data_IF_186651597407
#
_entry.id   IF_186651597407
#
_cell.length_a   1.000
_cell.length_b   1.000
_cell.length_c   1.000
_cell.angle_alpha   90.00
_cell.angle_beta   90.00
_cell.angle_gamma   90.00
#
_symmetry.space_group_name_H-M   'P 1'
#
loop_
_entity.id
_entity.type
_entity.pdbx_description
1 polymer ?
#
# COMPACT_ATOMS: atom_id res chain seq x y z
N UNK A 1 -18.78 19.35 0.47
CA UNK A 1 -18.57 18.15 -0.06
C UNK A 1 -19.13 17.08 -0.12
N UNK A 2 -20.04 16.77 -0.98
CA UNK A 2 -21.53 15.84 -1.19
C UNK A 2 -20.39 14.57 -1.28
N UNK A 3 -20.60 14.08 0.41
CA UNK A 3 -20.34 12.36 0.62
C UNK A 3 -20.67 11.11 -0.05
N UNK A 4 -21.49 11.46 -0.79
CA UNK A 4 -22.52 10.01 -1.47
C UNK A 4 -21.48 10.39 -2.96
N UNK A 5 -21.69 11.62 -3.59
CA UNK A 5 -20.34 11.57 -4.45
C UNK A 5 -18.98 11.55 -4.47
N UNK A 6 -18.61 11.31 -3.02
CA UNK A 6 -16.67 11.09 -2.94
C UNK A 6 -17.34 9.66 -2.55
N UNK A 7 -18.39 9.07 -1.86
CA UNK A 7 -18.23 7.41 -2.04
C UNK A 7 -18.22 6.67 -3.17
N UNK A 8 -19.09 7.55 -4.41
CA UNK A 8 -18.50 6.75 -5.66
C UNK A 8 -17.58 7.34 -6.68
N UNK A 9 -16.93 7.97 -6.14
CA UNK A 9 -15.65 8.20 -6.90
C UNK A 9 -14.63 7.43 -6.51
N UNK A 10 -14.53 6.96 -4.94
CA UNK A 10 -13.89 6.22 -4.65
C UNK A 10 -14.00 4.78 -5.22
N UNK A 11 -15.16 4.36 -5.09
CA UNK A 11 -15.79 3.12 -6.29
C UNK A 11 -15.54 2.91 -7.44
N UNK A 12 -15.51 4.01 -8.05
CA UNK A 12 -14.89 4.08 -9.33
C UNK A 12 -13.49 3.92 -9.65
N UNK A 13 -12.62 4.59 -8.83
CA UNK A 13 -11.23 4.64 -8.77
C UNK A 13 -10.66 3.33 -8.29
N UNK A 14 -10.73 2.44 -7.36
CA UNK A 14 -10.27 1.61 -6.20
C UNK A 14 -9.98 0.64 -7.09
N UNK A 15 -10.67 -0.05 -8.42
CA UNK A 15 -10.05 -0.72 -8.96
C UNK A 15 -8.88 -0.73 -10.30
N UNK A 16 -8.77 0.73 -10.39
CA UNK A 16 -7.54 1.09 -11.25
C UNK A 16 -6.29 1.17 -10.11
N UNK A 17 -6.47 1.76 -9.05
CA UNK A 17 -6.19 1.74 -7.85
C UNK A 17 -5.09 0.22 -7.06
N UNK A 18 -6.21 -1.09 -7.12
CA UNK A 18 -6.04 -2.07 -6.32
C UNK A 18 -5.46 -2.78 -7.78
N UNK A 19 -5.56 -2.53 -8.73
CA UNK A 19 -4.58 -3.05 -9.93
C UNK A 19 -3.29 -3.61 -9.96
N UNK A 20 -2.67 -2.12 -9.22
CA UNK A 20 -1.71 -1.72 -8.79
C UNK A 20 -0.74 -3.04 -8.17
N UNK A 21 -1.63 -3.12 -7.10
CA UNK A 21 -1.20 -3.95 -6.10
C UNK A 21 -1.67 -5.24 -6.35
N UNK A 22 -2.15 -5.76 -7.06
CA UNK A 22 -2.34 -7.03 -7.44
C UNK A 22 -2.21 -7.63 -8.79
N UNK A 23 -1.51 -6.93 -9.65
CA UNK A 23 -0.81 -6.86 -10.54
C UNK A 23 0.17 -8.14 -10.25
N UNK A 24 0.66 -9.64 -11.11
CA UNK A 24 1.81 -10.36 -11.11
C UNK A 24 3.00 -9.51 -10.95
N UNK A 25 3.39 -8.34 -11.84
CA UNK A 25 4.19 -7.57 -11.95
C UNK A 25 4.97 -6.76 -10.75
N UNK A 26 4.20 -6.73 -10.19
CA UNK A 26 4.13 -5.98 -8.73
C UNK A 26 4.65 -6.55 -7.35
N UNK A 27 4.14 -7.82 -7.53
CA UNK A 27 4.70 -9.05 -6.83
C UNK A 27 6.23 -9.73 -6.88
N UNK A 28 6.30 -9.53 -8.49
CA UNK A 28 7.24 -10.16 -8.90
C UNK A 28 8.54 -9.02 -8.97
N UNK A 29 8.19 -7.59 -8.61
CA UNK A 29 9.06 -6.23 -8.54
C UNK A 29 9.27 -6.12 -6.76
N UNK A 30 8.65 -6.96 -6.83
CA UNK A 30 8.57 -6.81 -4.80
C UNK A 30 9.56 -7.67 -4.55
N UNK A 31 9.27 -9.30 -4.84
CA UNK A 31 10.29 -10.23 -4.60
C UNK A 31 12.07 -9.87 -5.07
N UNK A 32 11.89 -9.33 -5.95
CA UNK A 32 13.39 -9.03 -6.70
C UNK A 32 13.94 -8.11 -6.07
N UNK A 33 13.15 -7.25 -4.75
CA UNK A 33 13.79 -6.58 -3.89
C UNK A 33 13.95 -6.76 -2.25
N UNK A 34 13.60 -7.84 -2.46
CA UNK A 34 13.92 -8.57 -1.44
C UNK A 34 12.66 -8.99 -0.59
N UNK A 35 11.69 -8.24 -0.25
CA UNK A 35 10.67 -8.33 0.15
C UNK A 35 9.62 -9.69 0.10
N UNK A 36 8.97 -10.01 0.89
CA UNK A 36 8.15 -11.25 1.06
C UNK A 36 6.68 -10.83 0.33
N UNK A 37 6.50 -12.01 -0.77
CA UNK A 37 5.15 -12.18 -1.65
C UNK A 37 4.30 -13.09 -1.03
N UNK A 38 5.12 -14.08 -0.37
CA UNK A 38 3.77 -15.29 -0.47
C UNK A 38 2.48 -14.78 0.53
N UNK A 39 3.05 -13.51 1.30
CA UNK A 39 2.22 -13.08 2.86
C UNK A 39 1.98 -11.54 1.76
N UNK A 40 0.56 -11.32 2.03
CA UNK A 40 -0.03 -9.59 1.63
C UNK A 40 0.61 -8.91 2.17
N UNK A 41 1.03 -8.67 3.10
CA UNK A 41 1.33 -7.45 4.28
C UNK A 41 2.87 -6.97 4.02
N UNK A 42 3.89 -7.84 3.76
CA UNK A 42 5.85 -7.39 3.26
C UNK A 42 5.40 -6.31 2.09
N UNK A 43 4.89 -6.67 1.21
CA UNK A 43 4.46 -6.41 -0.08
C UNK A 43 3.81 -4.63 0.00
N UNK A 44 2.91 -5.05 0.81
CA UNK A 44 2.12 -3.99 0.74
C UNK A 44 2.05 -2.71 1.39
N UNK A 45 3.10 -2.80 2.83
CA UNK A 45 3.48 -1.82 3.19
C UNK A 45 4.73 -1.05 2.41
N UNK A 46 5.68 -1.71 1.82
CA UNK A 46 6.61 -1.70 1.25
C UNK A 46 5.69 -0.71 -0.23
N UNK A 47 5.05 -1.03 -1.03
CA UNK A 47 4.08 -0.13 -2.12
C UNK A 47 3.73 1.01 -1.40
N UNK A 48 2.60 0.94 -0.55
CA UNK A 48 2.02 2.19 0.31
C UNK A 48 3.05 3.18 0.74
N UNK A 49 4.19 2.54 1.43
CA UNK A 49 5.21 3.88 2.28
C UNK A 49 6.87 4.29 0.75
N UNK A 50 6.25 3.66 -0.43
CA UNK A 50 7.58 4.15 -1.52
C UNK A 50 7.51 5.44 -1.40
N UNK A 51 5.96 6.00 -1.80
CA UNK A 51 5.89 7.82 -1.83
C UNK A 51 6.78 8.58 -1.41
N UNK A 52 6.70 8.01 -0.09
CA UNK A 52 6.99 8.47 1.29
C UNK A 52 8.68 8.94 0.97
N UNK A 53 9.55 8.26 0.47
CA UNK A 53 10.80 8.89 -0.49
C UNK A 53 12.09 7.84 0.97
N UNK A 54 12.48 8.43 1.00
CA UNK A 54 13.86 7.95 2.12
C UNK A 54 13.13 8.41 3.71
N UNK A 55 11.86 7.55 3.96
CA UNK A 55 11.54 7.92 5.63
C UNK A 55 12.55 6.76 6.70
N UNK A 56 12.17 6.96 7.42
CA UNK A 56 12.62 6.55 8.76
C UNK A 56 11.31 5.35 9.18
N UNK A 57 11.78 4.45 9.62
CA UNK A 57 10.90 3.61 10.26
C UNK A 57 9.78 4.27 11.08
N UNK A 58 9.86 5.04 12.20
CA UNK A 58 8.94 5.45 12.60
C UNK A 58 8.24 6.37 11.98
N UNK A 59 8.15 7.26 11.39
CA UNK A 59 7.51 7.83 10.08
C UNK A 59 6.49 7.08 9.18
N UNK A 60 7.16 5.76 8.64
CA UNK A 60 6.12 5.00 8.26
C UNK A 60 5.05 4.41 8.97
N UNK A 61 5.60 3.73 10.85
CA UNK A 61 4.72 3.46 11.37
C UNK A 61 3.84 4.41 11.86
N UNK A 62 3.95 5.78 11.73
CA UNK A 62 3.10 6.98 12.04
C UNK A 62 2.00 7.20 10.95
N UNK A 63 2.44 6.90 10.02
CA UNK A 63 1.94 6.75 8.65
C UNK A 63 0.13 5.98 8.55
N UNK A 64 1.11 4.95 8.94
CA UNK A 64 -0.09 3.77 8.91
C UNK A 64 -0.38 3.51 10.55
N UNK A 65 -0.40 4.50 11.46
CA UNK A 65 -1.11 4.62 12.65
C UNK A 65 -2.43 3.49 13.54
N UNK A 66 -3.41 3.28 12.04
CA UNK A 66 -4.27 2.24 12.25
C UNK A 66 -3.82 0.54 12.31
N UNK A 67 -2.24 0.20 12.13
CA UNK A 67 -2.15 -0.96 12.38
C UNK A 67 -0.92 -1.17 13.11
N UNK A 68 -0.70 -2.38 13.91
CA UNK A 68 0.28 -2.43 14.82
C UNK A 68 1.63 -2.14 13.77
N UNK A 69 2.61 -1.50 14.89
CA UNK A 69 4.07 -1.40 14.37
C UNK A 69 4.61 -2.51 14.22
N UNK A 70 4.66 -3.42 14.49
CA UNK A 70 5.09 -4.51 14.64
C UNK A 70 5.40 -5.28 13.44
N UNK A 71 3.74 -4.94 12.35
CA UNK A 71 3.78 -5.60 11.12
C UNK A 71 3.70 -4.52 10.03
N UNK A 72 4.52 -3.18 10.18
CA UNK A 72 5.14 -2.53 9.53
C UNK A 72 6.34 -2.06 8.71
#
# INVERSE_FOLDING_TARGET
MELGLVRRMWQLLEPIHATLYYAPEAFARAAELGFDVETRWPSYFAWRSAPLGAASAELVAATFYSFDPGMV
#
